data_IF_286161546909
#
_entry.id   IF_286161546909
#
_cell.length_a   1.000
_cell.length_b   1.000
_cell.length_c   1.000
_cell.angle_alpha   90.00
_cell.angle_beta   90.00
_cell.angle_gamma   90.00
#
_symmetry.space_group_name_H-M   'P 1'
#
loop_
_entity.id
_entity.type
_entity.pdbx_description
1 polymer ?
#
# COMPACT_ATOMS: atom_id res chain seq x y z
N UNK A 1 -1.16 -7.45 -13.92
CA UNK A 1 -0.80 -6.64 -12.42
C UNK A 1 -1.08 -8.27 -11.32
N UNK A 2 -0.30 -8.00 -10.43
CA UNK A 2 -0.42 -8.56 -9.27
C UNK A 2 -1.17 -7.39 -8.25
N UNK A 3 -2.37 -7.67 -7.72
CA UNK A 3 -2.55 -6.76 -6.33
C UNK A 3 -2.39 -7.91 -5.26
N UNK A 4 -1.67 -7.66 -4.32
CA UNK A 4 -1.35 -8.57 -3.29
C UNK A 4 -2.08 -7.73 -1.59
N UNK A 5 -2.85 -8.73 -1.31
CA UNK A 5 -3.87 -7.94 0.45
C UNK A 5 -2.80 -8.79 0.65
N UNK A 6 -2.62 -8.43 2.27
CA UNK A 6 -2.47 -8.79 3.70
C UNK A 6 -2.87 -10.47 4.20
N UNK A 7 -4.07 -10.96 3.24
CA UNK A 7 -4.41 -12.39 4.16
C UNK A 7 -2.92 -13.29 4.69
N UNK A 8 -3.45 -13.89 5.86
CA UNK A 8 -2.24 -15.03 5.89
C UNK A 8 -2.68 -16.59 5.34
N UNK A 9 -3.22 -16.43 3.85
CA UNK A 9 -3.40 -17.42 3.02
C UNK A 9 -2.26 -17.76 2.58
N UNK A 10 -1.85 -16.37 2.27
CA UNK A 10 -0.84 -16.26 1.47
C UNK A 10 0.84 -17.34 2.07
N UNK A 11 0.52 -17.58 3.65
CA UNK A 11 1.52 -18.03 4.24
C UNK A 11 1.59 -19.63 3.63
N UNK A 12 3.15 -19.97 3.71
CA UNK A 12 3.47 -21.00 2.90
C UNK A 12 2.71 -21.39 1.59
N UNK A 13 2.49 -20.75 0.82
CA UNK A 13 1.84 -20.38 -0.64
C UNK A 13 2.54 -20.78 -1.74
N UNK A 14 4.17 -20.14 -1.25
CA UNK A 14 5.54 -20.00 -2.05
C UNK A 14 4.94 -19.53 -3.87
N UNK A 15 3.77 -18.61 -3.35
CA UNK A 15 3.38 -17.78 -4.73
C UNK A 15 4.21 -16.47 -4.97
N UNK A 16 5.38 -16.49 -4.37
CA UNK A 16 6.16 -14.67 -4.48
C UNK A 16 6.84 -14.91 -5.71
N UNK A 17 7.05 -15.88 -6.73
CA UNK A 17 8.06 -16.18 -7.48
C UNK A 17 6.75 -15.96 -8.67
N UNK A 18 5.76 -16.54 -8.54
CA UNK A 18 4.72 -16.17 -9.76
C UNK A 18 4.34 -14.63 -9.71
N UNK A 19 3.86 -13.95 -7.96
CA UNK A 19 3.71 -12.36 -7.98
C UNK A 19 4.61 -11.64 -8.39
N UNK A 20 6.11 -12.21 -8.11
CA UNK A 20 7.31 -11.01 -8.69
C UNK A 20 7.12 -11.00 -10.51
N UNK A 21 6.48 -12.32 -11.18
CA UNK A 21 6.43 -12.85 -12.39
C UNK A 21 5.71 -11.45 -13.37
N UNK A 22 4.80 -10.64 -12.42
CA UNK A 22 4.14 -9.86 -13.18
C UNK A 22 4.88 -8.76 -13.39
N UNK A 23 4.30 -8.05 -14.59
CA UNK A 23 4.80 -6.76 -14.85
C UNK A 23 4.45 -5.18 -13.80
N UNK A 24 3.04 -5.94 -13.50
CA UNK A 24 3.03 -4.20 -12.11
C UNK A 24 2.85 -5.00 -11.07
N UNK A 25 2.84 -4.69 -9.84
CA UNK A 25 2.36 -5.86 -8.52
C UNK A 25 2.09 -4.42 -7.32
N UNK A 26 0.83 -4.37 -6.89
CA UNK A 26 0.56 -3.52 -6.16
C UNK A 26 0.23 -4.10 -4.87
N UNK A 27 0.68 -3.69 -3.89
CA UNK A 27 0.71 -4.01 -2.50
C UNK A 27 0.43 -2.85 -1.18
N UNK A 28 -0.83 -3.68 -0.37
CA UNK A 28 -1.32 -2.95 1.02
C UNK A 28 -0.85 -2.77 2.06
N UNK A 29 -0.71 -1.54 2.56
CA UNK A 29 -0.25 -0.75 3.63
C UNK A 29 0.76 -1.08 4.73
N UNK A 30 2.09 -1.00 3.31
CA UNK A 30 3.04 -0.79 3.84
C UNK A 30 3.89 -2.55 4.33
N UNK A 31 2.96 -3.33 3.56
CA UNK A 31 2.92 -4.94 4.71
C UNK A 31 4.96 -5.40 4.43
N UNK A 32 5.22 -5.98 5.78
CA UNK A 32 6.83 -7.10 5.39
C UNK A 32 6.59 -7.38 4.70
N UNK A 33 7.82 -7.55 3.34
CA UNK A 33 7.78 -8.74 2.36
C UNK A 33 9.45 -9.63 2.50
N UNK A 34 10.46 -9.10 3.17
CA UNK A 34 11.49 -9.39 2.91
C UNK A 34 11.39 -10.49 3.89
N UNK A 35 10.38 -10.78 5.03
CA UNK A 35 10.55 -12.21 5.56
C UNK A 35 9.84 -13.26 5.15
N UNK A 36 8.54 -12.84 4.21
CA UNK A 36 8.23 -13.15 3.92
C UNK A 36 7.68 -13.34 2.31
N UNK A 37 9.38 -13.38 1.62
CA UNK A 37 9.83 -13.04 -0.05
C UNK A 37 9.20 -14.30 -0.76
N UNK A 38 9.30 -15.50 -0.44
CA UNK A 38 8.90 -16.84 -0.80
C UNK A 38 7.55 -17.24 -0.98
N UNK A 39 6.62 -16.30 0.03
CA UNK A 39 5.15 -16.33 -0.21
C UNK A 39 4.74 -15.52 -0.65
N UNK A 40 5.16 -14.09 -0.72
CA UNK A 40 4.42 -12.64 -1.21
C UNK A 40 5.46 -12.19 -1.96
N UNK A 41 6.62 -12.45 -2.62
CA UNK A 41 7.49 -11.94 -3.28
C UNK A 41 8.19 -10.65 -2.51
N UNK A 42 8.86 -10.32 -3.58
CA UNK A 42 9.83 -9.01 -2.82
C UNK A 42 9.66 -7.40 -4.21
N UNK A 43 9.14 -7.76 -5.11
CA UNK A 43 8.47 -6.80 -6.45
C UNK A 43 7.25 -5.68 -6.00
N UNK A 44 7.49 -4.94 -5.81
CA UNK A 44 6.37 -3.39 -5.98
C UNK A 44 7.01 -2.48 -6.34
N UNK A 45 5.64 -2.12 -7.50
CA UNK A 45 5.82 -0.94 -8.00
C UNK A 45 4.70 0.36 -6.99
N UNK A 46 3.99 -0.20 -6.64
CA UNK A 46 2.89 0.49 -6.06
C UNK A 46 2.35 0.08 -4.50
N UNK A 47 2.33 0.73 -3.91
CA UNK A 47 2.03 0.70 -2.25
C UNK A 47 1.66 1.70 -1.71
N UNK A 48 0.54 0.95 -0.94
CA UNK A 48 -0.13 2.07 -0.15
C UNK A 48 0.42 1.83 1.44
N UNK A 49 0.28 3.11 1.68
CA UNK A 49 0.08 3.14 3.42
C UNK A 49 -1.12 4.34 4.09
N UNK A 50 -1.88 3.86 4.47
CA UNK A 50 -2.65 4.03 5.38
C UNK A 50 -1.72 5.06 6.32
N UNK A 51 -2.22 6.55 6.68
CA UNK A 51 -1.40 7.49 8.07
C UNK A 51 -0.95 6.17 9.13
N UNK A 52 -2.44 5.56 10.19
CA UNK A 52 -2.40 4.49 10.81
C UNK A 52 -1.05 3.70 11.12
N UNK A 53 -0.52 3.09 9.91
CA UNK A 53 0.92 2.00 10.01
C UNK A 53 2.17 3.11 10.85
N UNK A 54 2.09 4.60 10.98
CA UNK A 54 2.72 5.31 11.12
C UNK A 54 2.83 4.58 12.98
N UNK A 55 1.77 4.52 13.42
CA UNK A 55 1.28 4.45 14.91
C UNK A 55 0.97 3.19 15.00
N UNK A 56 1.11 2.15 14.22
CA UNK A 56 0.84 0.74 14.49
C UNK A 56 1.87 -0.16 13.93
N UNK A 57 2.48 0.52 13.71
CA UNK A 57 4.00 -0.59 12.79
C UNK A 57 5.65 0.18 13.79
N UNK A 58 5.44 1.25 13.56
CA UNK A 58 6.59 2.65 13.99
C UNK A 58 6.39 3.38 14.69
N UNK A 59 5.52 3.18 15.66
CA UNK A 59 5.57 3.56 17.14
C UNK A 59 5.11 4.91 17.20
N UNK A 60 4.57 5.74 16.27
CA UNK A 60 4.31 6.90 16.23
C UNK A 60 5.80 7.59 15.73
N UNK A 61 6.54 7.34 15.46
CA UNK A 61 8.07 7.95 15.25
C UNK A 61 8.95 8.82 16.64
N UNK A 62 7.70 7.71 17.95
CA UNK A 62 8.40 8.47 19.59
C UNK A 62 10.00 7.77 19.29
N UNK A 63 10.50 6.89 19.18
CA UNK A 63 12.01 6.49 18.82
C UNK A 63 12.84 6.45 17.62
N UNK A 64 14.22 6.66 18.25
CA UNK A 64 15.08 6.64 16.62
C UNK A 64 15.05 5.35 15.76
N UNK A 65 15.01 4.42 16.82
CA UNK A 65 15.22 2.75 15.71
C UNK A 65 13.54 2.91 14.96
N UNK A 66 12.47 3.04 15.39
CA UNK A 66 11.39 2.85 14.69
C UNK A 66 11.53 3.98 13.22
N UNK A 67 11.96 5.16 13.72
CA UNK A 67 12.28 5.88 12.62
C UNK A 67 13.61 5.22 11.47
N UNK A 68 14.03 4.64 12.03
CA UNK A 68 15.62 4.53 11.07
C UNK A 68 14.59 2.87 10.83
N UNK A 69 14.07 2.02 11.27
CA UNK A 69 13.06 0.87 10.37
C UNK A 69 11.90 1.40 9.35
N UNK A 70 11.35 2.36 9.92
CA UNK A 70 10.96 3.06 8.66
C UNK A 70 11.64 3.59 7.41
N UNK A 71 12.68 4.31 8.06
CA UNK A 71 13.39 4.67 6.51
C UNK A 71 13.74 3.70 5.60
N UNK A 72 14.39 2.50 6.57
CA UNK A 72 14.85 1.47 5.64
C UNK A 72 14.54 0.58 5.12
N UNK A 73 12.48 0.59 5.59
CA UNK A 73 11.31 -0.08 4.66
C UNK A 73 11.00 0.91 3.65
N UNK A 74 11.32 2.45 3.50
CA UNK A 74 10.96 3.06 2.45
C UNK A 74 11.72 3.03 1.33
N UNK A 75 13.40 3.07 2.05
CA UNK A 75 14.44 3.02 0.89
C UNK A 75 14.47 1.60 -0.08
N UNK A 76 13.78 0.38 0.23
CA UNK A 76 13.57 -1.02 -0.31
C UNK A 76 12.74 -0.32 -1.22
N UNK A 77 11.92 0.36 -1.22
CA UNK A 77 10.40 0.50 -2.47
C UNK A 77 11.31 1.44 -3.78
N UNK A 78 12.10 1.75 -3.60
CA UNK A 78 13.44 2.38 -4.72
C UNK A 78 12.31 2.49 -6.61
N UNK A 79 12.14 3.86 -6.27
CA UNK A 79 11.43 4.16 -7.42
C UNK A 79 9.85 4.10 -7.64
N UNK A 80 9.61 3.38 -6.72
CA UNK A 80 7.81 3.02 -6.46
C UNK A 80 7.09 4.40 -6.39
N UNK A 81 5.83 3.96 -6.31
CA UNK A 81 4.75 4.80 -5.95
C UNK A 81 4.68 4.50 -4.53
N UNK A 82 4.64 5.40 -3.58
CA UNK A 82 3.77 5.67 -2.49
C UNK A 82 2.96 6.07 -2.37
N UNK A 83 1.69 5.44 -2.46
CA UNK A 83 0.30 6.42 -2.04
C UNK A 83 -0.48 6.54 -0.74
N UNK A 84 -0.27 7.67 -0.66
CA UNK A 84 -1.00 8.09 0.77
C UNK A 84 -2.13 8.37 1.12
N UNK A 85 -3.52 7.97 1.69
CA UNK A 85 -4.57 8.28 1.85
C UNK A 85 -4.63 9.59 2.86
N UNK A 86 -3.52 10.65 3.27
CA UNK A 86 -3.78 11.34 3.76
C UNK A 86 -4.86 12.02 4.50
N UNK A 87 -5.99 12.63 3.54
CA UNK A 87 -7.03 12.80 4.14
C UNK A 87 -8.46 11.97 4.35
N UNK A 88 -8.08 10.62 4.35
CA UNK A 88 -9.21 9.79 4.55
C UNK A 88 -9.48 9.64 6.07
N UNK A 89 -9.12 10.44 7.14
CA UNK A 89 -9.21 9.90 8.60
C UNK A 89 -8.68 11.71 8.98
N UNK A 90 -10.00 11.86 9.89
CA UNK A 90 -9.26 13.25 10.54
C UNK A 90 -8.03 13.38 11.33
N UNK A 91 -7.01 14.24 11.61
CA UNK A 91 -5.38 14.70 11.58
C UNK A 91 -4.42 13.31 10.92
N UNK A 92 -4.36 12.52 10.12
CA UNK A 92 -3.84 11.85 8.91
C UNK A 92 -2.95 12.97 8.36
N UNK A 93 -3.24 14.00 8.47
CA UNK A 93 -2.28 15.10 7.13
C UNK A 93 -1.19 15.45 8.21
N UNK A 94 -1.06 14.91 9.61
CA UNK A 94 0.08 15.40 10.45
C UNK A 94 1.15 13.85 10.26
N UNK A 95 0.46 13.30 10.30
CA UNK A 95 0.92 11.53 10.22
C UNK A 95 2.04 11.97 8.55
N UNK A 96 1.46 12.61 8.13
CA UNK A 96 1.73 12.64 6.34
C UNK A 96 3.14 13.47 6.09
N UNK A 97 3.11 14.60 6.94
CA UNK A 97 4.12 15.93 7.08
C UNK A 97 5.18 15.34 7.41
N UNK A 98 4.99 13.95 8.47
CA UNK A 98 6.12 13.62 9.35
C UNK A 98 6.26 12.71 8.30
N UNK A 99 5.92 11.92 8.08
CA UNK A 99 6.66 10.92 6.57
C UNK A 99 7.19 11.67 5.45
N UNK A 100 6.60 12.78 5.00
CA UNK A 100 7.37 13.51 4.03
C UNK A 100 9.06 14.07 4.73
N UNK A 101 8.86 14.89 5.66
CA UNK A 101 10.13 15.10 5.77
C UNK A 101 11.12 14.18 6.23
N UNK A 102 10.88 12.81 6.90
CA UNK A 102 11.95 11.71 6.55
C UNK A 102 12.17 11.40 4.92
N UNK A 103 11.18 11.44 4.16
CA UNK A 103 11.63 10.93 2.69
C UNK A 103 12.65 12.40 2.08
N UNK A 104 12.18 13.19 2.31
CA UNK A 104 13.20 14.30 1.90
C UNK A 104 14.69 14.44 2.70
N UNK A 105 14.39 14.20 3.86
CA UNK A 105 16.08 14.04 4.78
C UNK A 105 16.69 12.96 4.42
N UNK A 106 16.26 12.41 4.51
CA UNK A 106 16.72 10.98 4.04
C UNK A 106 16.89 11.17 2.44
N UNK A 107 16.57 11.57 1.52
CA UNK A 107 16.47 11.49 0.09
C UNK A 107 16.09 10.59 -0.59
N UNK A 108 14.79 9.81 -0.32
CA UNK A 108 14.49 7.95 -0.67
C UNK A 108 13.85 8.77 -1.80
N UNK A 109 14.60 7.85 -2.83
CA UNK A 109 13.82 7.31 -3.96
C UNK A 109 12.20 7.11 -4.20
N UNK A 110 11.60 7.82 -4.07
CA UNK A 110 10.07 7.04 -3.56
C UNK A 110 9.17 8.36 -4.55
N UNK A 111 8.43 7.81 -4.92
CA UNK A 111 7.10 8.78 -5.74
C UNK A 111 5.92 8.45 -4.83
N UNK A 112 5.76 9.93 -4.05
CA UNK A 112 4.38 10.01 -2.95
C UNK A 112 3.73 10.48 -3.96
N UNK A 113 2.34 9.99 -3.56
CA UNK A 113 0.62 10.27 -4.44
C UNK A 113 -0.10 10.16 -3.24
N UNK A 114 -1.14 11.44 -3.28
CA UNK A 114 -2.42 11.96 -2.28
C UNK A 114 -3.46 11.56 -3.31
N UNK A 115 -4.58 10.70 -2.63
CA UNK A 115 -5.46 10.76 -3.73
C UNK A 115 -6.40 11.54 -3.34
N UNK A 116 -7.12 12.45 -3.73
CA UNK A 116 -8.70 13.24 -3.19
C UNK A 116 -9.82 12.04 -2.15
N UNK A 117 -10.09 12.65 -1.67
CA UNK A 117 -11.79 12.05 -1.03
C UNK A 117 -12.39 11.99 -1.84
N UNK A 118 -12.58 12.49 -2.96
CA UNK A 118 -13.96 12.40 -4.40
C UNK A 118 -13.46 10.64 -4.66
N UNK A 119 -12.16 10.41 -4.53
CA UNK A 119 -11.80 8.90 -5.10
C UNK A 119 -12.59 7.91 -4.92
N UNK A 120 -12.87 7.66 -2.90
CA UNK A 120 -13.55 6.87 -2.18
C UNK A 120 -14.77 6.74 -2.51
N UNK A 121 -15.57 8.32 -2.84
CA UNK A 121 -16.71 8.31 -2.97
C UNK A 121 -17.09 7.63 -4.47
N UNK A 122 -15.96 7.81 -5.38
CA UNK A 122 -16.85 7.48 -6.91
C UNK A 122 -16.11 5.56 -6.44
N UNK A 123 -15.15 5.25 -6.12
CA UNK A 123 -15.24 3.98 -5.72
C UNK A 123 -16.62 3.35 -5.38
N UNK A 124 -16.85 3.77 -3.98
CA UNK A 124 -18.59 3.54 -3.40
C UNK A 124 -19.09 3.49 -4.12
N UNK A 125 -19.53 4.28 -4.96
CA UNK A 125 -20.71 4.71 -6.15
C UNK A 125 -20.65 3.44 -7.19
N UNK A 126 -19.58 3.29 -7.66
CA UNK A 126 -19.28 2.01 -8.76
C UNK A 126 -19.92 0.80 -8.17
N UNK A 127 -19.15 0.59 -7.12
CA UNK A 127 -19.82 -1.17 -6.04
C UNK A 127 -21.48 -0.59 -6.03
N UNK A 128 -22.12 0.24 -5.33
CA UNK A 128 -22.93 -0.12 -5.08
C UNK A 128 -23.89 -0.18 -6.92
N UNK A 129 -23.45 0.78 -7.49
CA UNK A 129 -24.30 0.73 -9.06
C UNK A 129 -24.11 -0.98 -9.42
N UNK A 130 -23.25 -1.47 -8.60
CA UNK A 130 -23.05 -3.09 -9.09
C UNK A 130 -23.38 -3.97 -8.37
N UNK A 131 -24.26 -3.77 -6.90
CA UNK A 131 -25.36 -4.74 -6.38
C UNK A 131 -24.26 -5.11 -5.09
N UNK A 132 -23.13 -4.64 -4.98
CA UNK A 132 -22.30 -5.12 -4.11
C UNK A 132 -22.18 -3.81 -2.77
N UNK A 133 -23.59 -4.03 -2.02
CA UNK A 133 -23.11 -3.42 -0.37
C UNK A 133 -22.01 -3.14 0.29
N UNK A 134 -21.63 -2.25 0.11
CA UNK A 134 -20.24 -1.79 0.80
C UNK A 134 -20.83 -0.39 1.23
N UNK A 135 -20.12 -0.12 2.58
CA UNK A 135 -20.23 0.94 3.51
C UNK A 135 -19.13 2.27 3.33
N UNK A 136 -17.74 1.42 3.70
CA UNK A 136 -16.47 1.88 3.09
C UNK A 136 -15.64 0.70 2.06
N UNK A 137 -14.67 1.03 0.86
CA UNK A 137 -13.88 0.26 0.45
C UNK A 137 -12.93 -0.59 1.54
N UNK A 138 -12.55 -1.59 1.45
CA UNK A 138 -11.23 -1.44 1.77
C UNK A 138 -10.15 -0.82 0.76
N UNK A 139 -8.68 -0.97 1.07
CA UNK A 139 -7.72 -1.04 0.68
C UNK A 139 -7.67 -1.73 -0.07
N UNK A 140 -7.66 -3.07 -0.35
CA UNK A 140 -7.52 -4.21 -1.56
C UNK A 140 -8.68 -3.69 -2.54
N UNK A 141 -9.84 -3.26 -2.49
CA UNK A 141 -11.10 -3.10 -3.09
C UNK A 141 -10.44 -1.90 -3.72
N UNK A 142 -10.15 -1.04 -3.15
CA UNK A 142 -10.09 -0.07 -3.70
C UNK A 142 -8.95 0.55 -4.81
N UNK A 143 -7.66 -0.93 -4.15
CA UNK A 143 -6.41 -0.90 -5.53
C UNK A 143 -7.22 -1.60 -6.84
N UNK A 144 -7.71 -2.56 -6.30
CA UNK A 144 -8.41 -3.69 -7.77
C UNK A 144 -9.17 -2.11 -8.18
N UNK A 145 -9.95 -1.89 -7.52
CA UNK A 145 -10.72 -0.76 -8.72
C UNK A 145 -10.17 0.37 -9.67
N UNK A 146 -8.51 0.91 -8.80
CA UNK A 146 -7.61 1.35 -9.83
C UNK A 146 -7.04 0.75 -10.46
N UNK A 147 -6.64 -0.59 -10.52
CA UNK A 147 -6.02 -1.56 -11.17
C UNK A 147 -6.46 -1.56 -12.78
N UNK A 148 -8.19 -1.62 -12.37
CA UNK A 148 -8.93 -1.97 -13.89
C UNK A 148 -8.44 -0.50 -14.51
N UNK A 149 -8.24 0.71 -14.11
CA UNK A 149 -8.09 1.88 -15.34
C UNK A 149 -6.61 1.76 -15.94
N UNK A 150 -5.71 0.86 -15.68
CA UNK A 150 -4.33 0.48 -16.31
C UNK A 150 -3.68 -0.88 -15.99
N UNK A 151 -4.71 -1.81 -16.17
CA UNK A 151 -4.20 -3.01 -16.33
C UNK A 151 -5.22 -3.90 -16.93
N UNK A 152 -4.40 -4.34 -17.99
CA UNK A 152 -5.45 -5.31 -18.99
C UNK A 152 -6.14 -6.68 -18.18
N UNK A 153 -4.93 -7.23 -17.14
CA UNK A 153 -5.02 -8.78 -16.58
C UNK A 153 -4.97 -8.16 -15.35
N UNK A 154 -5.81 -8.59 -14.06
CA UNK A 154 -5.52 -8.41 -12.83
C UNK A 154 -5.67 -10.39 -11.85
N UNK A 155 -4.60 -10.30 -11.18
CA UNK A 155 -4.45 -11.55 -10.07
C UNK A 155 -4.54 -11.13 -9.03
N UNK A 156 -5.16 -11.70 -8.05
CA UNK A 156 -5.48 -11.30 -6.29
C UNK A 156 -4.69 -12.29 -5.94
N UNK A 157 -4.20 -12.07 -5.18
CA UNK A 157 -3.28 -12.83 -3.80
C UNK A 157 -3.70 -11.89 -2.11
N UNK A 158 -3.50 -13.55 -1.72
CA UNK A 158 -4.56 -12.69 -0.32
C UNK A 158 -5.06 -11.77 -0.13
N UNK A 159 -6.53 -12.48 -0.56
CA UNK A 159 -7.98 -11.36 0.05
C UNK A 159 -8.82 -12.65 0.81
#
# INVERSE_FOLDING_TARGET
CAVVGNSGILLDSECGKEIDSHNFVIRCNLAPVVEFAADVGTKSDFITMNPSVVQRAFGGFRNESDREKFVHRLSMLNDSVLWIPAFMVKGGEKHVEWVNALILKNKLKVRTAYPSLRLIHAVRGYWLTNKVPIKRPSTGLLMYTLATRFCDEIHLYGF
#
